data_IF_493904450049
#
_entry.id   IF_493904450049
#
_cell.length_a   1.000
_cell.length_b   1.000
_cell.length_c   1.000
_cell.angle_alpha   90.00
_cell.angle_beta   90.00
_cell.angle_gamma   90.00
#
_symmetry.space_group_name_H-M   'P 1'
#
loop_
_entity.id
_entity.type
_entity.pdbx_description
1 polymer ?
#
# COMPACT_ATOMS: atom_id res chain seq x y z
N UNK A 1 -0.06 14.92 9.72
CA UNK A 1 0.60 15.95 10.49
C UNK A 1 2.02 15.95 10.45
N UNK A 2 2.53 14.45 10.41
CA UNK A 2 3.91 13.97 10.43
C UNK A 2 4.48 14.76 9.15
N UNK A 3 3.89 14.45 7.79
CA UNK A 3 4.27 15.59 6.56
C UNK A 3 4.25 16.76 6.77
N UNK A 4 3.37 17.33 7.59
CA UNK A 4 3.32 18.89 7.39
C UNK A 4 4.65 19.01 8.99
N UNK A 5 5.38 18.80 9.77
CA UNK A 5 6.21 18.29 10.69
C UNK A 5 7.45 18.56 9.92
N UNK A 6 7.63 17.67 8.99
CA UNK A 6 8.54 17.36 7.73
C UNK A 6 9.11 18.66 7.26
N UNK A 7 7.68 19.25 6.41
CA UNK A 7 7.87 20.20 5.37
C UNK A 7 8.39 21.63 6.05
N UNK A 8 7.96 21.68 7.31
CA UNK A 8 8.62 22.63 8.46
C UNK A 8 9.77 22.66 8.70
N UNK A 9 9.96 21.34 8.79
CA UNK A 9 11.69 21.56 8.77
C UNK A 9 12.61 22.74 8.16
N UNK A 10 13.09 23.46 8.66
CA UNK A 10 13.99 24.61 7.37
C UNK A 10 13.10 25.80 7.15
N UNK A 11 11.62 25.98 7.17
CA UNK A 11 11.03 26.84 7.03
C UNK A 11 11.41 28.07 7.99
N UNK A 12 11.14 28.87 7.67
CA UNK A 12 11.55 30.06 8.89
C UNK A 12 9.54 30.92 9.38
N UNK A 13 9.07 30.70 8.45
CA UNK A 13 7.52 30.99 8.50
C UNK A 13 7.02 30.16 9.81
N UNK A 14 7.68 28.64 9.79
CA UNK A 14 6.45 27.67 10.86
C UNK A 14 7.62 27.54 11.85
N UNK A 15 7.08 27.71 12.90
CA UNK A 15 7.38 27.19 14.25
C UNK A 15 6.89 25.76 14.67
N UNK A 16 8.29 24.55 14.68
CA UNK A 16 7.77 23.93 15.07
C UNK A 16 8.41 23.44 16.74
N UNK A 17 7.59 22.99 17.59
CA UNK A 17 7.95 22.54 19.05
C UNK A 17 7.52 21.12 18.98
N UNK A 18 8.50 20.02 19.91
CA UNK A 18 8.23 18.93 20.19
C UNK A 18 8.72 18.53 21.58
N UNK A 19 7.48 18.03 22.59
CA UNK A 19 6.99 18.38 23.58
C UNK A 19 7.03 16.68 24.19
N UNK A 20 8.03 15.77 24.59
CA UNK A 20 8.03 14.70 24.98
C UNK A 20 7.80 14.87 26.63
N UNK A 21 6.80 13.73 26.91
CA UNK A 21 6.44 13.18 28.31
C UNK A 21 8.03 13.13 29.01
N UNK A 22 9.04 12.51 27.91
CA UNK A 22 10.42 11.81 29.13
C UNK A 22 11.29 12.79 29.42
N UNK A 23 11.15 14.54 28.56
CA UNK A 23 12.43 15.06 28.33
C UNK A 23 11.85 16.44 28.55
N UNK A 24 10.82 16.99 28.68
CA UNK A 24 9.90 18.46 28.73
C UNK A 24 9.96 19.13 29.82
N UNK A 25 9.63 17.57 30.89
CA UNK A 25 9.95 18.17 32.58
C UNK A 25 8.48 18.77 32.60
N UNK A 26 7.51 18.67 32.04
CA UNK A 26 5.61 18.94 32.16
C UNK A 26 5.12 18.44 32.65
N UNK A 27 5.41 16.96 32.84
CA UNK A 27 5.05 15.67 33.66
C UNK A 27 5.88 14.94 34.82
N UNK A 28 5.31 14.80 35.71
CA UNK A 28 6.01 14.15 37.33
C UNK A 28 6.37 12.82 36.57
N UNK A 29 7.37 12.21 36.98
CA UNK A 29 8.19 10.75 36.64
C UNK A 29 6.85 9.77 36.81
N UNK A 30 6.08 9.95 38.24
CA UNK A 30 5.06 9.63 38.49
C UNK A 30 3.88 9.12 37.99
N UNK A 31 3.78 9.98 36.92
CA UNK A 31 2.32 10.58 36.33
C UNK A 31 2.68 9.70 34.72
N UNK A 32 4.36 9.70 34.36
CA UNK A 32 4.65 9.36 33.32
C UNK A 32 4.27 7.61 33.25
N UNK A 33 5.24 7.42 34.35
CA UNK A 33 5.16 5.38 34.66
C UNK A 33 3.86 4.87 35.08
N UNK A 34 2.74 6.26 35.37
CA UNK A 34 1.07 5.57 35.49
C UNK A 34 0.73 5.52 34.35
N UNK A 35 0.69 6.68 33.04
CA UNK A 35 0.65 5.91 31.61
C UNK A 35 1.40 5.35 31.21
N UNK A 36 2.21 4.82 31.66
CA UNK A 36 3.36 3.57 30.80
C UNK A 36 2.51 2.49 31.20
N UNK A 37 1.98 2.23 32.14
CA UNK A 37 1.12 1.07 32.27
C UNK A 37 -0.07 0.98 32.02
N UNK A 38 -1.23 1.86 31.86
CA UNK A 38 -2.57 2.49 31.17
C UNK A 38 -2.28 2.38 29.62
N UNK A 39 -0.90 2.69 29.22
CA UNK A 39 -1.33 2.83 27.17
C UNK A 39 -0.08 1.46 26.87
N UNK A 40 -0.59 0.76 25.81
CA UNK A 40 -0.24 -0.32 25.17
C UNK A 40 1.76 0.59 24.94
N UNK A 41 2.59 0.02 24.56
CA UNK A 41 4.28 0.08 24.19
C UNK A 41 3.78 1.41 23.49
N UNK A 42 2.87 1.29 21.76
CA UNK A 42 2.79 1.90 20.79
C UNK A 42 2.60 3.13 21.58
N UNK A 43 1.37 3.30 21.66
CA UNK A 43 0.49 4.31 22.39
C UNK A 43 1.00 5.22 22.82
N UNK A 44 2.21 4.48 24.28
CA UNK A 44 3.07 5.42 25.08
C UNK A 44 4.01 6.08 24.17
N UNK A 45 4.44 5.36 22.87
CA UNK A 45 5.69 5.98 22.29
C UNK A 45 4.89 6.87 21.28
N UNK A 46 3.77 7.09 20.75
CA UNK A 46 3.03 8.05 20.33
C UNK A 46 2.81 9.01 20.81
N UNK A 47 1.80 8.94 22.11
CA UNK A 47 1.10 9.91 22.57
C UNK A 47 2.16 10.57 23.60
N UNK A 48 3.00 9.83 24.21
CA UNK A 48 3.66 10.54 25.44
C UNK A 48 5.29 10.76 24.74
N UNK A 49 5.88 10.05 23.83
CA UNK A 49 7.47 10.48 23.28
C UNK A 49 7.17 11.27 22.10
N UNK A 50 6.29 11.67 21.38
CA UNK A 50 5.88 12.15 20.20
C UNK A 50 6.53 11.17 18.90
N UNK A 51 6.26 10.05 19.20
CA UNK A 51 6.76 9.23 17.78
C UNK A 51 6.21 9.04 16.86
N UNK A 52 6.56 9.69 15.57
CA UNK A 52 5.74 9.28 14.00
C UNK A 52 5.56 8.15 13.63
N UNK A 53 6.82 7.27 13.94
CA UNK A 53 6.85 5.41 13.52
C UNK A 53 6.34 5.06 14.52
N UNK A 54 5.96 4.99 15.79
CA UNK A 54 5.60 4.11 16.53
C UNK A 54 4.54 3.26 15.79
N UNK A 55 3.84 2.05 15.79
CA UNK A 55 2.80 1.45 15.07
C UNK A 55 2.31 1.60 15.60
N UNK A 56 0.63 2.07 14.72
CA UNK A 56 -0.47 2.06 14.86
C UNK A 56 -1.13 0.96 15.53
N UNK A 57 -1.70 1.18 16.55
CA UNK A 57 -2.60 0.18 16.87
C UNK A 57 -3.81 -0.37 15.98
N UNK A 58 -3.40 -1.93 15.84
CA UNK A 58 -4.31 -2.60 14.90
C UNK A 58 -3.94 -2.09 13.39
N UNK A 59 -2.60 -1.96 13.38
CA UNK A 59 -2.36 -1.79 11.93
C UNK A 59 -1.88 -3.08 11.49
N UNK A 60 -2.56 -3.36 10.09
CA UNK A 60 -2.37 -4.34 9.46
C UNK A 60 -1.14 -5.02 8.70
N UNK A 61 -0.04 -3.49 8.28
CA UNK A 61 1.22 -4.12 7.76
C UNK A 61 2.31 -3.04 8.72
N UNK A 62 2.27 -2.63 9.62
CA UNK A 62 2.97 -2.03 10.74
C UNK A 62 4.45 -2.52 10.53
N UNK A 63 4.67 -3.86 11.03
CA UNK A 63 5.71 -4.44 11.40
C UNK A 63 6.34 -4.80 9.88
N UNK A 64 5.90 -5.35 8.74
CA UNK A 64 6.14 -5.47 7.97
C UNK A 64 6.84 -4.59 7.08
N UNK A 65 6.22 -3.25 6.80
CA UNK A 65 6.38 -1.85 6.49
C UNK A 65 7.59 -0.97 7.24
N UNK A 66 7.82 -1.75 8.29
CA UNK A 66 9.09 -1.34 9.47
C UNK A 66 9.90 -2.13 9.20
N UNK A 67 10.04 -3.64 8.73
CA UNK A 67 11.08 -4.50 7.87
C UNK A 67 11.45 -3.33 6.57
N UNK A 68 10.44 -2.92 6.00
CA UNK A 68 10.74 -2.69 4.47
C UNK A 68 11.77 -1.27 4.88
N UNK A 69 11.60 -0.58 5.76
CA UNK A 69 12.04 1.08 5.93
C UNK A 69 13.13 1.10 6.41
N UNK A 70 13.67 0.12 7.87
CA UNK A 70 14.45 0.02 8.74
C UNK A 70 15.60 -1.36 8.14
N UNK A 71 15.14 -2.19 7.43
CA UNK A 71 15.82 -3.27 7.41
C UNK A 71 17.19 -3.53 6.62
N UNK A 72 17.68 -4.76 6.99
CA UNK A 72 18.98 -4.34 5.58
C UNK A 72 18.43 -6.31 4.85
N UNK A 73 19.00 -5.86 3.57
CA UNK A 73 18.92 -4.29 2.73
C UNK A 73 17.47 -3.73 2.93
N UNK A 74 17.22 -2.19 3.41
CA UNK A 74 16.12 -1.15 3.22
C UNK A 74 15.74 -1.46 1.59
N UNK A 75 13.72 -1.65 1.86
CA UNK A 75 13.33 -1.96 0.50
C UNK A 75 12.54 -0.53 -0.08
N UNK A 76 12.71 0.33 1.02
CA UNK A 76 12.04 1.60 0.86
C UNK A 76 13.17 2.16 0.18
N UNK A 77 13.55 2.54 -0.95
CA UNK A 77 14.07 2.91 -1.87
C UNK A 77 14.40 3.40 -2.70
N UNK A 78 15.36 3.66 -3.56
CA UNK A 78 15.58 4.31 -5.28
C UNK A 78 15.05 2.94 -6.23
N UNK A 79 14.17 2.77 -6.18
CA UNK A 79 14.02 1.68 -7.43
C UNK A 79 13.56 1.90 -9.15
N UNK A 80 14.87 1.53 -9.53
CA UNK A 80 14.63 2.27 -10.98
C UNK A 80 12.99 1.06 -11.87
N UNK A 81 12.74 1.46 -12.84
CA UNK A 81 12.39 0.86 -13.55
C UNK A 81 13.06 0.34 -14.86
N UNK A 82 12.80 -0.99 -14.88
CA UNK A 82 13.73 -2.21 -15.57
C UNK A 82 12.60 -2.81 -17.25
N UNK A 83 13.59 -1.79 -18.22
CA UNK A 83 12.99 -2.00 -19.16
C UNK A 83 12.41 -2.54 -20.26
N UNK A 84 13.00 -3.77 -19.28
CA UNK A 84 12.91 -5.65 -19.80
C UNK A 84 11.97 -6.35 -19.50
N UNK A 85 11.14 -5.43 -18.04
CA UNK A 85 9.89 -6.06 -17.11
C UNK A 85 8.99 -5.63 -17.83
N UNK A 86 7.86 -5.59 -18.08
CA UNK A 86 6.56 -5.12 -18.33
C UNK A 86 6.08 -4.95 -16.80
N UNK A 87 5.36 -3.79 -16.76
CA UNK A 87 4.65 -3.19 -16.12
C UNK A 87 3.06 -3.53 -15.49
N UNK A 88 2.99 -4.09 -14.90
CA UNK A 88 1.58 -4.24 -14.01
C UNK A 88 1.23 -2.77 -13.63
N UNK A 89 -0.53 -2.75 -13.33
CA UNK A 89 -0.85 -2.04 -12.66
C UNK A 89 -2.48 -2.76 -11.83
N UNK A 90 -2.70 -1.80 -10.44
CA UNK A 90 -3.90 -2.57 -9.59
C UNK A 90 -4.47 -1.02 -9.65
N UNK A 91 -5.93 -1.12 -9.72
CA UNK A 91 -6.97 0.30 -9.41
C UNK A 91 -7.51 -0.29 -8.22
N UNK A 92 -7.63 0.98 -7.33
CA UNK A 92 -8.75 1.12 -6.46
C UNK A 92 -9.75 2.36 -6.89
N UNK A 93 -11.10 1.74 -7.20
CA UNK A 93 -11.77 2.49 -8.21
C UNK A 93 -12.83 3.45 -7.34
N UNK A 94 -12.78 4.60 -6.86
CA UNK A 94 -13.63 5.24 -6.00
C UNK A 94 -14.31 6.47 -6.95
N UNK A 95 -16.05 6.42 -6.87
CA UNK A 95 -16.42 7.55 -7.80
C UNK A 95 -16.97 8.75 -6.87
N UNK A 96 -17.39 9.10 -5.52
CA UNK A 96 -17.08 9.71 -4.92
C UNK A 96 -15.76 9.61 -4.28
N UNK A 97 -15.16 8.80 -4.04
CA UNK A 97 -14.01 9.06 -3.35
C UNK A 97 -12.51 8.97 -4.36
N UNK A 98 -11.41 8.77 -2.83
CA UNK A 98 -9.97 8.56 -4.11
C UNK A 98 -10.07 7.51 -4.94
N UNK A 99 -9.66 7.54 -6.24
CA UNK A 99 -9.46 6.61 -6.95
C UNK A 99 -8.09 6.48 -6.68
N UNK A 100 -7.04 5.12 -6.31
CA UNK A 100 -5.88 4.67 -6.30
C UNK A 100 -5.33 3.65 -7.28
N UNK A 101 -3.98 3.97 -8.05
CA UNK A 101 -3.39 3.11 -8.87
C UNK A 101 -1.75 2.96 -8.44
N UNK A 102 -2.00 1.31 -8.49
CA UNK A 102 -0.42 1.13 -8.31
C UNK A 102 0.82 0.48 -9.37
N UNK A 103 1.45 1.05 -9.95
CA UNK A 103 2.88 0.19 -10.95
C UNK A 103 3.36 -0.54 -10.21
N UNK A 104 3.64 -1.62 -11.13
CA UNK A 104 5.01 -2.56 -10.43
C UNK A 104 5.14 -3.91 -11.44
N UNK A 105 6.47 -3.88 -11.16
CA UNK A 105 6.73 -4.92 -11.99
C UNK A 105 7.57 -6.33 -11.41
N UNK A 106 7.70 -7.19 -11.99
CA UNK A 106 8.65 -8.41 -11.28
C UNK A 106 9.71 -8.44 -12.07
N UNK A 107 10.91 -8.73 -10.87
CA UNK A 107 12.15 -8.29 -11.22
C UNK A 107 12.97 -9.56 -10.88
N UNK A 108 13.09 -11.11 -11.53
CA UNK A 108 12.82 -12.02 -10.84
C UNK A 108 12.55 -12.66 -9.76
N UNK A 109 13.05 -12.61 -8.33
CA UNK A 109 11.86 -12.46 -6.92
C UNK A 109 11.57 -11.01 -6.47
N UNK A 110 12.11 -10.58 -6.74
CA UNK A 110 11.78 -8.64 -6.48
C UNK A 110 10.54 -8.25 -6.83
N UNK A 111 9.91 -7.68 -6.42
CA UNK A 111 8.08 -6.99 -6.44
C UNK A 111 8.62 -6.00 -6.33
N UNK A 112 8.84 -5.25 -7.62
CA UNK A 112 9.50 -3.84 -7.77
C UNK A 112 8.09 -2.38 -7.90
N UNK A 113 7.65 -1.59 -6.47
CA UNK A 113 6.35 -0.83 -6.99
C UNK A 113 7.52 0.17 -7.35
N UNK A 114 6.71 0.44 -8.66
CA UNK A 114 7.45 2.14 -8.99
C UNK A 114 7.17 3.07 -9.31
N UNK A 115 5.94 3.18 -9.19
CA UNK A 115 4.95 4.30 -9.39
C UNK A 115 3.35 4.58 -8.22
N UNK A 116 2.77 4.95 -8.27
CA UNK A 116 1.88 4.99 -7.13
C UNK A 116 0.95 6.66 -7.93
N UNK A 117 -0.69 6.66 -7.68
CA UNK A 117 -1.16 7.81 -7.80
C UNK A 117 -2.19 7.46 -7.36
N UNK A 118 -2.89 9.09 -6.70
CA UNK A 118 -4.27 8.94 -6.38
C UNK A 118 -5.11 10.04 -6.84
N UNK A 119 -5.92 10.34 -6.61
CA UNK A 119 -6.83 11.46 -7.03
C UNK A 119 -8.40 11.06 -6.76
N UNK A 120 -8.94 12.36 -6.98
CA UNK A 120 -10.53 12.63 -6.48
C UNK A 120 -10.89 13.11 -7.26
N UNK A 121 -12.41 13.09 -7.80
CA UNK A 121 -13.34 13.90 -8.94
C UNK A 121 -13.06 14.00 -10.52
N UNK A 122 -12.04 12.87 -10.48
CA UNK A 122 -11.44 12.83 -12.03
C UNK A 122 -11.74 11.75 -12.52
N UNK A 123 -11.99 11.96 -14.24
CA UNK A 123 -12.74 10.80 -15.05
C UNK A 123 -11.96 9.72 -15.36
N UNK A 124 -12.63 8.40 -15.48
CA UNK A 124 -11.60 7.13 -15.89
C UNK A 124 -11.05 7.69 -17.44
N UNK A 125 -11.54 8.43 -17.81
CA UNK A 125 -10.72 8.98 -19.37
C UNK A 125 -9.63 9.78 -19.01
N UNK A 126 -9.44 10.27 -18.04
CA UNK A 126 -8.25 11.05 -17.43
C UNK A 126 -7.54 9.94 -16.74
N UNK A 127 -7.70 9.04 -15.77
CA UNK A 127 -6.98 8.39 -15.62
C UNK A 127 -6.16 7.42 -16.87
N UNK A 128 -6.82 7.10 -17.53
CA UNK A 128 -6.62 6.11 -18.79
C UNK A 128 -5.41 6.79 -19.22
N UNK A 129 -5.68 8.03 -19.49
CA UNK A 129 -4.37 9.21 -20.40
C UNK A 129 -3.31 9.06 -19.53
N UNK A 130 -3.29 9.56 -17.80
CA UNK A 130 -2.05 8.97 -17.11
C UNK A 130 -1.69 7.96 -17.54
N UNK A 131 -2.32 6.69 -17.13
CA UNK A 131 -1.80 5.49 -17.38
C UNK A 131 -0.92 5.27 -18.81
N UNK A 132 -1.36 5.91 -20.07
CA UNK A 132 -0.82 6.21 -21.37
C UNK A 132 0.61 7.10 -21.31
N UNK A 133 0.54 8.18 -20.50
CA UNK A 133 1.46 9.00 -20.57
C UNK A 133 2.54 8.66 -19.30
N UNK A 134 2.50 7.71 -18.85
CA UNK A 134 3.66 7.15 -18.32
C UNK A 134 4.62 6.68 -19.66
N UNK A 135 5.81 6.73 -19.43
CA UNK A 135 7.37 5.97 -20.29
C UNK A 135 7.14 4.19 -19.63
N UNK A 136 6.03 3.88 -19.70
CA UNK A 136 6.13 2.21 -19.24
C UNK A 136 5.70 1.37 -20.14
N UNK A 137 6.16 0.01 -20.30
CA UNK A 137 5.77 -0.92 -21.27
C UNK A 137 4.78 -1.91 -20.62
N UNK A 138 3.69 -1.75 -20.59
CA UNK A 138 2.44 -2.46 -20.04
C UNK A 138 2.11 -4.15 -20.14
N UNK A 139 2.01 -5.02 -19.25
CA UNK A 139 1.36 -6.16 -19.16
C UNK A 139 -0.13 -6.45 -19.24
N UNK A 140 -0.61 -6.35 -17.69
CA UNK A 140 -1.90 -6.24 -17.52
C UNK A 140 -2.20 -4.86 -16.20
N UNK A 141 -3.15 -4.54 -16.79
CA UNK A 141 -4.14 -3.58 -16.03
C UNK A 141 -5.21 -4.55 -15.27
N UNK A 142 -5.78 -4.50 -13.56
CA UNK A 142 -6.10 -5.03 -12.60
C UNK A 142 -7.10 -4.23 -12.07
N UNK A 143 -8.56 -4.25 -12.04
CA UNK A 143 -9.19 -4.00 -11.59
C UNK A 143 -10.53 -4.50 -10.34
N UNK A 144 -10.79 -4.01 -9.27
CA UNK A 144 -11.91 -4.68 -8.54
C UNK A 144 -12.74 -5.00 -9.05
N UNK A 145 -13.14 -6.17 -8.52
CA UNK A 145 -14.36 -6.93 -9.17
C UNK A 145 -16.03 -5.81 -9.30
N UNK A 146 -15.90 -4.87 -8.80
CA UNK A 146 -17.15 -3.80 -9.00
C UNK A 146 -17.03 -3.53 -10.06
N UNK A 147 -15.86 -2.85 -10.60
CA UNK A 147 -15.46 -2.45 -11.83
C UNK A 147 -16.74 -3.37 -12.93
N UNK A 148 -17.16 -4.63 -13.18
CA UNK A 148 -17.91 -5.26 -13.42
C UNK A 148 -19.59 -4.81 -13.38
N UNK A 149 -20.25 -3.78 -12.70
CA UNK A 149 -20.97 -3.00 -12.52
C UNK A 149 -21.36 -2.09 -13.29
N UNK A 150 -22.73 -2.36 -14.09
CA UNK A 150 -22.80 -1.37 -14.76
C UNK A 150 -23.72 -0.30 -14.41
N UNK A 151 -22.62 1.33 -14.88
CA UNK A 151 -23.38 2.54 -14.49
C UNK A 151 -24.49 2.91 -14.68
N UNK A 152 -25.49 3.29 -13.91
CA UNK A 152 -26.67 3.65 -14.21
C UNK A 152 -27.01 5.13 -15.43
N UNK A 153 -25.88 6.01 -15.74
CA UNK A 153 -25.93 6.87 -16.93
C UNK A 153 -25.38 6.54 -18.09
N UNK A 154 -25.12 5.37 -17.89
CA UNK A 154 -23.85 5.39 -19.21
C UNK A 154 -24.92 3.60 -19.91
N UNK A 155 -25.09 2.90 -19.05
CA UNK A 155 -25.13 1.28 -19.20
C UNK A 155 -24.04 0.65 -19.39
N UNK A 156 -22.68 1.45 -19.35
CA UNK A 156 -21.64 0.62 -19.78
C UNK A 156 -20.95 -0.20 -18.22
N UNK A 157 -20.06 -0.76 -18.25
CA UNK A 157 -19.22 -1.45 -17.03
C UNK A 157 -18.02 -0.40 -17.05
N UNK A 158 -17.26 -0.37 -15.95
CA UNK A 158 -16.35 0.28 -15.90
C UNK A 158 -14.51 0.01 -17.12
N UNK A 159 -15.16 -1.54 -17.02
CA UNK A 159 -14.24 -2.27 -17.66
C UNK A 159 -14.20 -1.77 -19.54
N UNK A 160 -15.59 -1.98 -20.20
CA UNK A 160 -16.26 -1.30 -21.07
C UNK A 160 -15.15 -0.26 -21.75
N UNK A 161 -15.98 0.45 -20.47
CA UNK A 161 -15.03 2.19 -20.24
C UNK A 161 -13.60 2.20 -21.01
N UNK A 162 -12.68 1.57 -20.12
CA UNK A 162 -11.64 1.17 -20.20
C UNK A 162 -10.82 0.73 -22.06
N UNK A 163 -11.72 -0.12 -21.92
CA UNK A 163 -11.91 -0.83 -22.93
C UNK A 163 -11.60 0.05 -24.31
N UNK A 164 -12.29 0.97 -24.12
CA UNK A 164 -13.24 2.16 -25.34
C UNK A 164 -11.76 2.76 -25.21
N UNK A 165 -10.85 2.99 -24.05
CA UNK A 165 -10.19 4.18 -23.83
C UNK A 165 -8.56 3.57 -24.53
N UNK A 166 -8.68 2.45 -25.06
CA UNK A 166 -7.65 1.68 -25.23
C UNK A 166 -6.78 0.52 -23.90
N UNK A 167 -7.31 0.53 -22.68
CA UNK A 167 -6.68 -0.05 -21.75
C UNK A 167 -7.67 -1.09 -21.87
N UNK A 168 -6.93 -2.72 -21.43
CA UNK A 168 -7.71 -3.65 -21.53
C UNK A 168 -7.41 -4.20 -19.88
N UNK A 169 -8.18 -4.31 -19.48
CA UNK A 169 -8.21 -4.67 -17.88
C UNK A 169 -8.44 -6.41 -17.36
N UNK A 170 -8.28 -6.56 -16.41
CA UNK A 170 -8.67 -7.86 -16.12
C UNK A 170 -9.18 -7.79 -14.72
N UNK A 171 -10.36 -8.71 -14.34
CA UNK A 171 -10.95 -8.29 -12.85
C UNK A 171 -10.12 -9.53 -11.65
N UNK A 172 -9.54 -8.80 -10.53
CA UNK A 172 -9.65 -9.83 -9.38
C UNK A 172 -10.99 -9.96 -8.96
N UNK A 173 -10.68 -11.39 -8.86
CA UNK A 173 -12.12 -11.71 -8.28
C UNK A 173 -12.28 -11.80 -6.72
N UNK A 174 -13.48 -11.21 -6.61
CA UNK A 174 -13.93 -11.33 -5.15
C UNK A 174 -13.54 -11.79 -4.21
N UNK A 175 -12.45 -11.78 -3.10
CA UNK A 175 -12.32 -12.66 -2.01
C UNK A 175 -12.34 -11.25 -0.50
N UNK A 176 -12.47 -12.83 0.39
CA UNK A 176 -12.47 -11.73 1.72
C UNK A 176 -11.53 -11.52 2.23
N UNK A 177 -12.00 -9.36 2.39
CA UNK A 177 -10.55 -8.59 2.71
C UNK A 177 -9.80 -9.39 4.04
N UNK A 178 -10.04 -10.39 4.70
CA UNK A 178 -9.03 -10.74 5.63
C UNK A 178 -7.73 -11.66 4.75
N UNK A 179 -8.59 -12.77 3.73
CA UNK A 179 -7.59 -13.06 2.22
C UNK A 179 -6.93 -12.10 2.06
N UNK A 180 -7.38 -11.05 1.53
CA UNK A 180 -6.45 -10.13 0.83
C UNK A 180 -5.92 -9.05 1.36
N UNK A 181 -5.50 -9.12 2.91
CA UNK A 181 -4.69 -8.56 4.14
C UNK A 181 -3.46 -9.59 4.27
N UNK A 182 -4.36 -10.86 4.44
CA UNK A 182 -3.03 -11.78 4.46
C UNK A 182 -1.99 -11.70 2.98
N UNK A 183 -2.50 -11.77 2.05
CA UNK A 183 -2.06 -11.79 1.20
C UNK A 183 -0.58 -10.64 1.02
N UNK A 184 -0.96 -9.43 0.96
CA UNK A 184 -0.34 -8.26 1.30
C UNK A 184 0.34 -8.77 2.42
N UNK A 185 0.98 -9.22 3.31
CA UNK A 185 1.59 -9.61 4.43
C UNK A 185 2.68 -10.57 3.77
N UNK A 186 1.87 -11.93 2.77
CA UNK A 186 2.80 -12.60 2.78
C UNK A 186 3.67 -12.00 1.69
N UNK A 187 3.38 -11.05 1.14
CA UNK A 187 4.16 -10.57 -0.66
C UNK A 187 5.37 -9.15 0.14
N UNK A 188 4.50 -8.56 1.17
CA UNK A 188 5.96 -7.54 1.36
C UNK A 188 7.23 -7.38 1.64
N UNK A 189 7.36 -9.15 2.29
CA UNK A 189 8.80 -9.54 2.07
C UNK A 189 9.62 -9.50 0.78
N UNK A 190 8.97 -9.15 -0.05
CA UNK A 190 9.39 -9.40 -1.50
C UNK A 190 9.24 -8.33 -2.59
N UNK A 191 8.63 -6.58 -1.51
CA UNK A 191 8.17 -5.80 -2.35
C UNK A 191 9.26 -4.90 -1.94
N UNK A 192 10.14 -3.99 -2.99
CA UNK A 192 10.58 -3.11 -3.09
C UNK A 192 9.57 -1.72 -3.10
N UNK A 193 9.73 -0.69 -2.88
CA UNK A 193 9.26 0.47 -2.79
C UNK A 193 9.86 1.73 -3.38
N UNK A 194 9.84 2.13 -4.45
CA UNK A 194 10.56 3.83 -5.36
C UNK A 194 9.76 4.83 -4.07
N UNK A 195 11.27 5.36 -3.21
CA UNK A 195 10.85 6.28 -2.13
C UNK A 195 10.07 8.05 -2.63
N UNK A 196 10.37 7.85 -4.15
CA UNK A 196 10.07 9.38 -4.68
C UNK A 196 8.69 9.20 -4.83
N UNK A 197 8.48 8.03 -5.34
CA UNK A 197 6.96 7.79 -6.29
C UNK A 197 6.14 7.13 -5.19
N UNK A 198 6.37 6.91 -4.58
CA UNK A 198 5.63 5.91 -3.73
C UNK A 198 5.46 6.18 -2.32
N UNK A 199 5.60 7.37 -1.90
CA UNK A 199 5.77 7.70 -0.37
C UNK A 199 4.60 7.71 0.02
N UNK A 200 3.53 8.31 -0.64
CA UNK A 200 2.17 7.93 -0.02
C UNK A 200 1.68 6.67 0.29
N UNK A 201 1.98 5.87 -0.89
CA UNK A 201 1.42 4.42 -0.65
C UNK A 201 2.13 3.88 0.36
N UNK A 202 3.20 4.06 0.10
CA UNK A 202 4.19 3.66 2.11
C UNK A 202 3.55 4.15 2.95
N UNK A 203 3.09 5.51 3.60
CA UNK A 203 2.36 6.50 4.31
C UNK A 203 0.56 5.21 4.81
N UNK A 204 0.32 4.97 3.57
CA UNK A 204 -1.28 4.49 3.58
C UNK A 204 -0.76 3.00 3.94
N UNK A 205 -0.23 2.09 3.74
CA UNK A 205 0.10 0.70 4.18
C UNK A 205 0.79 0.62 5.45
N UNK A 206 1.43 1.71 6.08
CA UNK A 206 1.54 1.97 7.24
C UNK A 206 0.66 2.48 8.68
N UNK A 207 -0.53 2.86 7.66
CA UNK A 207 -1.39 3.67 8.54
C UNK A 207 -3.16 2.78 8.60
N UNK A 208 -2.84 1.61 7.49
CA UNK A 208 -4.15 1.06 7.44
C UNK A 208 -4.30 0.15 8.64
N UNK A 209 -4.98 0.11 9.13
CA UNK A 209 -5.93 -0.24 10.20
C UNK A 209 -7.16 -0.78 10.49
N UNK A 210 -7.41 -1.54 11.52
CA UNK A 210 -8.11 -2.59 11.91
C UNK A 210 -8.79 -1.28 12.72
N UNK A 211 -10.55 -1.43 12.82
CA UNK A 211 -11.63 -0.66 13.81
C UNK A 211 -11.63 -1.03 15.00
N UNK A 212 -11.32 0.05 15.96
CA UNK A 212 -11.17 -0.15 17.18
C UNK A 212 -12.62 0.15 17.66
N UNK A 213 -13.14 -0.72 18.72
CA UNK A 213 -14.21 -0.45 19.11
C UNK A 213 -14.63 0.12 21.00
N UNK A 214 -14.03 1.44 21.01
CA UNK A 214 -13.72 1.96 22.53
C UNK A 214 -14.78 1.24 23.69
N UNK A 215 -16.26 1.29 23.04
CA UNK A 215 -16.65 0.82 24.34
C UNK A 215 -16.99 -0.41 24.49
N UNK A 216 -16.42 -1.72 23.48
CA UNK A 216 -15.95 -2.98 23.50
C UNK A 216 -14.73 -3.35 24.47
N UNK A 217 -13.87 -2.44 23.99
CA UNK A 217 -12.21 -2.90 23.79
C UNK A 217 -11.93 -3.82 22.79
N UNK A 218 -12.26 -4.11 22.28
CA UNK A 218 -12.17 -4.80 21.03
C UNK A 218 -11.57 -4.52 19.63
N UNK A 219 -10.90 -4.81 19.10
CA UNK A 219 -10.16 -4.95 17.38
C UNK A 219 -11.19 -5.50 16.75
N UNK A 220 -12.01 -4.65 15.59
CA UNK A 220 -13.05 -5.54 14.59
C UNK A 220 -12.26 -6.17 13.30
N UNK A 221 -12.69 -6.92 12.95
CA UNK A 221 -12.45 -7.61 12.09
C UNK A 221 -12.34 -6.47 10.51
N UNK A 222 -12.87 -5.86 10.91
CA UNK A 222 -12.81 -4.66 9.67
C UNK A 222 -12.09 -3.75 9.48
N UNK A 223 -11.32 -3.35 8.13
CA UNK A 223 -10.33 -2.35 8.14
C UNK A 223 -11.42 -0.61 8.22
N UNK A 224 -10.70 0.15 8.89
CA UNK A 224 -11.01 1.92 9.36
C UNK A 224 -11.36 1.99 7.78
N UNK A 225 -12.42 2.64 7.35
CA UNK A 225 -12.63 3.13 5.69
C UNK A 225 -11.66 4.73 6.21
N UNK A 226 -10.83 4.70 5.32
CA UNK A 226 -10.73 6.38 5.67
C UNK A 226 -9.64 6.82 4.73
N UNK A 227 -8.60 7.99 4.29
CA UNK A 227 -7.91 8.11 2.89
C UNK A 227 -7.01 7.03 3.14
N UNK A 228 -6.29 6.41 4.37
CA UNK A 228 -5.53 5.60 3.51
C UNK A 228 -5.69 3.84 3.23
N UNK A 229 -7.21 3.83 3.36
CA UNK A 229 -7.43 2.23 2.26
C UNK A 229 -7.73 2.17 1.25
N UNK A 230 -8.02 3.41 0.25
CA UNK A 230 -7.77 3.17 -1.13
C UNK A 230 -6.64 3.28 -1.24
N UNK A 231 -5.17 3.85 -1.21
CA UNK A 231 -3.93 2.71 -1.26
C UNK A 231 -3.77 2.04 -1.17
N UNK A 232 -4.13 1.47 0.62
CA UNK A 232 -3.94 -0.37 0.99
C UNK A 232 -4.75 -1.06 0.04
N UNK A 233 -6.00 -0.78 -0.17
CA UNK A 233 -6.96 -1.63 -1.21
C UNK A 233 -6.46 -1.92 -2.83
N UNK A 234 -6.09 -0.61 -3.28
CA UNK A 234 -5.42 -0.88 -4.52
C UNK A 234 -3.55 -1.85 -4.36
N UNK A 235 -3.07 -1.73 -3.16
CA UNK A 235 -2.22 -2.63 -3.36
C UNK A 235 -2.09 -4.36 -3.28
N UNK A 236 -3.58 -4.42 -2.21
CA UNK A 236 -3.86 -5.73 -2.23
C UNK A 236 -4.49 -5.90 -3.45
N UNK A 237 -5.22 -5.12 -4.22
CA UNK A 237 -5.65 -6.19 -5.66
C UNK A 237 -4.17 -6.24 -6.16
N UNK A 238 -2.95 -5.74 -6.06
CA UNK A 238 -1.82 -5.80 -6.69
C UNK A 238 -1.19 -7.22 -6.49
N UNK A 239 -1.25 -7.65 -5.08
CA UNK A 239 -0.86 -8.73 -4.61
C UNK A 239 -1.68 -9.76 -4.64
N UNK A 240 -3.00 -9.48 -5.23
CA UNK A 240 -4.26 -10.87 -5.45
C UNK A 240 -3.86 -11.30 -6.82
N UNK A 241 -3.28 -10.02 -7.69
CA UNK A 241 -3.15 -10.50 -9.07
C UNK A 241 -2.12 -11.47 -8.93
N UNK A 242 -0.57 -10.84 -8.51
CA UNK A 242 0.14 -10.93 -8.15
C UNK A 242 0.19 -12.95 -8.19
N UNK A 243 -0.84 -13.47 -7.11
CA UNK A 243 -1.52 -14.41 -7.12
C UNK A 243 -1.96 -15.61 -8.25
N UNK A 244 -2.84 -14.63 -8.88
CA UNK A 244 -3.77 -15.30 -10.09
C UNK A 244 -2.68 -15.40 -11.44
N UNK A 245 -1.31 -14.75 -11.49
CA UNK A 245 -0.68 -15.16 -12.65
C UNK A 245 -0.25 -16.55 -12.70
N UNK A 246 -0.03 -17.06 -13.31
CA UNK A 246 0.77 -18.31 -13.64
C UNK A 246 1.81 -18.88 -12.89
N UNK A 247 2.12 -19.55 -12.39
CA UNK A 247 3.72 -19.88 -11.28
C UNK A 247 4.30 -20.50 -12.64
N UNK A 248 5.35 -19.36 -13.51
CA UNK A 248 5.94 -20.37 -14.59
C UNK A 248 6.41 -21.99 -13.92
N UNK A 249 5.56 -23.11 -14.56
CA UNK A 249 6.01 -24.26 -14.02
C UNK A 249 7.77 -24.21 -15.36
N UNK A 250 8.14 -24.02 -14.73
CA UNK A 250 9.78 -24.89 -15.51
C UNK A 250 9.54 -26.14 -15.46
N UNK A 251 9.56 -26.22 -17.13
CA UNK A 251 9.51 -27.44 -18.00
C UNK A 251 10.57 -28.59 -16.47
N UNK A 252 9.99 -29.38 -16.38
CA UNK A 252 10.83 -30.84 -16.33
C UNK A 252 12.20 -30.94 -16.33
N UNK A 253 13.30 -30.34 -15.52
CA UNK A 253 14.53 -31.17 -16.24
C UNK A 253 15.02 -32.29 -17.23
N UNK A 254 15.04 -32.76 -18.19
CA UNK A 254 15.36 -33.72 -18.76
C UNK A 254 16.97 -33.91 -18.32
N UNK A 255 17.06 -34.75 -17.90
CA UNK A 255 18.21 -35.92 -17.31
C UNK A 255 18.66 -36.68 -18.71
N UNK A 256 19.59 -36.45 -18.97
CA UNK A 256 19.92 -37.54 -20.48
C UNK A 256 20.20 -38.77 -19.51
N UNK A 257 19.59 -39.97 -20.33
CA UNK A 257 19.85 -41.27 -19.46
C UNK A 257 20.68 -41.52 -19.48
N UNK A 258 21.71 -41.82 -18.52
CA UNK A 258 22.96 -42.70 -18.21
C UNK A 258 22.84 -43.91 -18.86
N UNK A 259 23.02 -44.01 -19.92
CA UNK A 259 23.75 -45.44 -20.79
C UNK A 259 24.71 -45.99 -19.93
N UNK A 260 24.49 -46.89 -18.57
CA UNK A 260 26.09 -47.54 -18.32
C UNK A 260 26.42 -48.44 -19.23
N UNK A 261 27.70 -48.49 -19.52
CA UNK A 261 28.82 -49.49 -20.18
C UNK A 261 28.84 -51.19 -18.78
#
# INVERSE_FOLDING_TARGET
>A
FHDAWLRAAGDEEWFRLMLRADTSGLLPEIEIESLRKELTVNQFAQEMLCDFEAAIEGAYYGEEMRRAEQGDPKRITGVPYEERALVNTAWDLGIADLTAIVWWQQVGREIRVIDYHEGSGESLAAYAALVKSKPYKYDKHYLPHDAEAKELGTGKTRIETLRELGITAQVVPMQKVEDGINAVKMTLSQCWFDERKTGDLVEHLKMYRAEYDKRLGVVKSSPVHDIHSHGADAFRYACLAMRMAPKERFAPLKYPERKWV
#
